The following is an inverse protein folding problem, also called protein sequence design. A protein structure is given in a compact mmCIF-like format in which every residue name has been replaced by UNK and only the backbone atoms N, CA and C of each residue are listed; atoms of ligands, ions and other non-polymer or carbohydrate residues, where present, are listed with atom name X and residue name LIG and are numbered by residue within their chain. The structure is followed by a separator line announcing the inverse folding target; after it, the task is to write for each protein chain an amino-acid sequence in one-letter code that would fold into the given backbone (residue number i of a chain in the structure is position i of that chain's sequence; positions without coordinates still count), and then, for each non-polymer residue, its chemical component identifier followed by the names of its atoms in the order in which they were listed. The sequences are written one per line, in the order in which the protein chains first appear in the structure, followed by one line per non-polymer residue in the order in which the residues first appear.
data_IF_875037317485
#
_entry.id   IF_875037317485
#
_cell.length_a   1.000
_cell.length_b   1.000
_cell.length_c   1.000
_cell.angle_alpha   90.00
_cell.angle_beta   90.00
_cell.angle_gamma   90.00
#
_symmetry.space_group_name_H-M   'P 1'
#
loop_
_entity.id
_entity.type
_entity.pdbx_description
1 polymer ?
#
# COMPACT_ATOMS: atom_id res chain seq x y z
N UNK A 1 -35.35 13.34 28.78
CA UNK A 1 -34.83 12.77 27.41
C UNK A 1 -33.52 12.20 26.98
N UNK A 2 -32.14 12.91 27.50
CA UNK A 2 -30.58 12.16 27.18
C UNK A 2 -30.73 11.04 27.93
N UNK A 3 -30.89 11.34 28.94
CA UNK A 3 -30.77 9.65 29.93
C UNK A 3 -31.44 8.84 29.32
N UNK A 4 -32.86 9.18 29.08
CA UNK A 4 -33.76 8.13 28.88
C UNK A 4 -33.16 7.42 27.25
N UNK A 5 -32.99 8.38 26.46
CA UNK A 5 -31.82 7.99 25.14
C UNK A 5 -30.85 6.67 25.47
N UNK A 6 -29.67 7.65 26.50
CA UNK A 6 -28.59 6.61 26.67
C UNK A 6 -29.32 5.43 27.30
N UNK A 7 -29.80 5.33 28.61
CA UNK A 7 -30.89 4.28 29.19
C UNK A 7 -31.65 3.45 28.58
N UNK A 8 -32.24 3.52 27.00
CA UNK A 8 -32.84 3.14 26.48
C UNK A 8 -33.55 1.92 27.02
N UNK A 9 -34.55 2.27 27.78
CA UNK A 9 -35.13 1.60 28.91
C UNK A 9 -35.09 0.20 29.35
N UNK A 10 -33.44 0.44 29.87
CA UNK A 10 -32.22 -0.93 30.00
C UNK A 10 -31.38 -1.58 29.00
N UNK A 11 -31.73 -0.76 28.32
CA UNK A 11 -31.07 -1.54 26.59
C UNK A 11 -30.25 -1.12 26.33
N UNK A 12 -29.78 0.14 26.91
CA UNK A 12 -28.82 1.11 26.18
C UNK A 12 -27.29 0.44 26.38
N UNK A 13 -27.12 -0.04 27.63
CA UNK A 13 -25.85 -0.77 27.65
C UNK A 13 -25.58 -2.04 27.18
N UNK A 14 -26.38 -2.97 26.12
CA UNK A 14 -26.15 -3.88 24.93
C UNK A 14 -26.30 -2.67 23.94
N UNK A 15 -26.83 -1.94 23.76
CA UNK A 15 -26.67 -1.40 22.15
C UNK A 15 -25.51 -0.43 21.83
N UNK A 16 -24.98 0.06 23.01
CA UNK A 16 -24.21 0.56 23.35
C UNK A 16 -22.76 0.44 22.73
N UNK A 17 -22.77 -1.03 23.66
CA UNK A 17 -21.66 -1.99 23.54
C UNK A 17 -21.36 -2.87 22.68
N UNK A 18 -22.24 -2.90 22.06
CA UNK A 18 -22.21 -3.64 20.52
C UNK A 18 -22.12 -3.03 19.54
N UNK A 19 -22.39 -1.38 19.21
CA UNK A 19 -21.56 -0.30 18.56
C UNK A 19 -20.77 -0.27 18.65
N UNK A 20 -20.26 -0.11 20.03
CA UNK A 20 -18.30 -0.05 19.93
C UNK A 20 -17.37 -1.01 19.57
N UNK A 21 -17.60 -2.30 19.98
CA UNK A 21 -17.39 -3.25 19.77
C UNK A 21 -17.18 -3.15 17.85
N UNK A 22 -18.47 -3.02 17.52
CA UNK A 22 -18.54 -2.50 15.94
C UNK A 22 -17.17 -1.67 15.43
N UNK A 23 -17.56 -0.22 15.61
CA UNK A 23 -17.05 0.77 15.44
C UNK A 23 -15.35 0.17 15.74
N UNK A 24 -15.22 -0.50 16.89
CA UNK A 24 -13.67 -0.51 16.81
C UNK A 24 -13.17 -1.61 15.90
N UNK A 25 -13.95 -2.77 15.45
CA UNK A 25 -13.68 -3.76 14.39
C UNK A 25 -13.65 -2.92 13.20
N UNK A 26 -14.26 -2.02 12.85
CA UNK A 26 -13.51 -1.49 11.49
C UNK A 26 -12.98 -0.61 11.41
N UNK A 27 -12.70 0.37 12.68
CA UNK A 27 -11.49 1.42 12.91
C UNK A 27 -10.19 0.21 12.33
N UNK A 28 -10.17 -0.68 13.10
CA UNK A 28 -8.99 -1.82 13.54
C UNK A 28 -8.46 -2.40 12.25
N UNK A 29 -9.21 -3.13 12.04
CA UNK A 29 -9.63 -2.88 10.40
C UNK A 29 -9.36 -2.19 9.57
N UNK A 30 -9.57 -0.89 9.32
CA UNK A 30 -8.98 -0.12 8.29
C UNK A 30 -7.67 0.68 8.52
N UNK A 31 -7.35 0.70 9.70
CA UNK A 31 -5.82 0.99 10.35
C UNK A 31 -5.36 -0.17 9.63
N UNK A 32 -5.67 -1.55 9.67
CA UNK A 32 -4.59 -2.64 9.22
C UNK A 32 -4.25 -2.44 7.55
N UNK A 33 -5.42 -2.70 6.98
CA UNK A 33 -5.34 -2.82 6.06
C UNK A 33 -4.70 -0.95 4.94
N UNK A 34 -4.65 -0.25 5.83
CA UNK A 34 -4.16 1.10 5.13
C UNK A 34 -2.48 1.04 5.79
N UNK A 35 -1.73 0.50 7.12
CA UNK A 35 -0.49 0.32 7.08
C UNK A 35 -0.46 -1.23 6.11
N UNK A 36 -0.89 -1.95 5.37
CA UNK A 36 -0.54 -3.17 4.46
C UNK A 36 -0.29 -2.54 3.58
N UNK A 37 -1.33 -1.45 2.84
CA UNK A 37 -1.20 -1.08 1.47
C UNK A 37 0.16 0.48 1.43
N UNK A 38 0.25 0.81 2.96
CA UNK A 38 1.44 1.74 2.41
C UNK A 38 2.50 1.31 2.33
N UNK A 39 2.59 -0.33 3.06
CA UNK A 39 3.96 -0.99 3.50
C UNK A 39 4.83 -1.54 1.84
N UNK A 40 3.12 -2.09 0.86
CA UNK A 40 3.45 -2.46 -0.05
C UNK A 40 3.63 -1.27 -1.45
N UNK A 41 3.01 0.09 -1.40
CA UNK A 41 3.19 1.10 -1.83
C UNK A 41 4.91 1.48 -1.63
N UNK A 42 5.38 1.53 -0.22
CA UNK A 42 6.48 1.78 -0.77
C UNK A 42 8.03 0.47 -1.35
N UNK A 43 7.20 -0.57 -0.96
CA UNK A 43 7.76 -2.04 -1.33
C UNK A 43 7.83 -1.76 -3.23
N UNK A 44 6.50 -1.46 -4.06
CA UNK A 44 6.47 -1.19 -5.06
C UNK A 44 7.13 0.22 -5.99
N UNK A 45 7.22 0.95 -5.08
CA UNK A 45 8.24 2.44 -5.01
C UNK A 45 9.77 1.87 -5.10
N UNK A 46 10.62 1.23 -4.18
CA UNK A 46 11.58 0.86 -4.22
C UNK A 46 11.92 -0.26 -5.38
N UNK A 47 11.22 -0.97 -5.87
CA UNK A 47 11.34 -2.06 -7.02
C UNK A 47 11.14 -1.54 -7.78
N UNK A 48 10.20 -0.61 -8.28
CA UNK A 48 10.47 -0.04 -9.44
C UNK A 48 10.97 0.95 -9.76
N UNK A 49 11.70 1.90 -8.87
CA UNK A 49 12.79 2.87 -8.76
C UNK A 49 13.97 1.95 -9.03
N UNK A 50 14.27 0.76 -8.11
CA UNK A 50 15.26 -0.20 -8.87
C UNK A 50 15.13 -0.60 -10.21
N UNK A 51 13.95 -1.05 -10.52
CA UNK A 51 13.92 -1.31 -12.02
C UNK A 51 13.88 -0.36 -12.94
N UNK A 52 13.91 1.00 -12.98
CA UNK A 52 14.16 1.97 -14.28
C UNK A 52 15.61 2.37 -14.09
N UNK A 53 16.07 2.40 -12.83
CA UNK A 53 17.91 2.34 -12.81
C UNK A 53 18.36 1.04 -13.54
N UNK A 54 18.10 -0.32 -13.24
CA UNK A 54 18.52 -1.19 -13.87
C UNK A 54 18.38 -1.69 -15.80
N UNK A 55 17.73 -0.87 -16.00
CA UNK A 55 16.81 -0.97 -17.41
C UNK A 55 17.70 0.40 -17.93
N UNK A 56 17.72 1.31 -17.50
CA UNK A 56 18.73 2.53 -17.96
C UNK A 56 20.09 2.08 -18.07
N UNK A 57 20.85 1.51 -17.15
CA UNK A 57 21.31 0.65 -17.63
C UNK A 57 22.13 -0.36 -18.36
N UNK A 58 21.01 -1.19 -18.40
CA UNK A 58 20.34 -2.73 -19.25
C UNK A 58 20.55 -1.67 -21.05
N UNK A 59 20.12 -0.78 -21.11
CA UNK A 59 19.80 -0.17 -21.90
C UNK A 59 21.10 0.71 -22.62
N UNK A 60 21.90 1.50 -21.75
CA UNK A 60 23.25 1.94 -21.84
C UNK A 60 24.17 0.47 -22.41
N UNK A 61 24.22 -0.44 -21.83
CA UNK A 61 24.98 -1.36 -21.97
C UNK A 61 24.85 -1.89 -23.37
N UNK A 62 23.47 -2.45 -23.76
CA UNK A 62 23.52 -2.87 -25.13
C UNK A 62 23.62 -2.48 -25.89
N UNK A 63 23.18 -0.96 -25.85
CA UNK A 63 23.64 0.36 -26.88
C UNK A 63 25.24 -0.06 -27.04
N UNK A 64 25.74 0.00 -26.63
CA UNK A 64 27.52 -0.01 -26.01
C UNK A 64 27.48 -1.06 -27.01
N UNK A 65 27.32 -2.21 -26.72
CA UNK A 65 27.33 -4.03 -27.08
C UNK A 65 27.10 -3.50 -28.60
N UNK A 66 25.96 -3.08 -28.84
CA UNK A 66 25.88 -2.73 -30.39
C UNK A 66 26.51 -1.85 -31.09
N UNK A 67 27.04 -0.69 -30.78
CA UNK A 67 28.06 -0.06 -31.26
C UNK A 67 29.32 -0.70 -31.56
N UNK A 68 29.88 -1.33 -30.44
CA UNK A 68 30.93 -2.33 -30.62
C UNK A 68 30.81 -3.24 -32.27
N UNK A 69 29.94 -4.33 -32.16
CA UNK A 69 29.83 -4.99 -32.99
C UNK A 69 29.18 -4.23 -34.34
N UNK A 70 28.66 -3.46 -34.47
CA UNK A 70 28.91 -2.10 -35.55
C UNK A 70 29.91 -1.72 -36.15
N UNK A 71 30.96 -1.82 -34.89
CA UNK A 71 32.33 -0.83 -35.55
C UNK A 71 33.22 -2.48 -36.01
N UNK A 72 32.98 -3.45 -35.25
CA UNK A 72 33.85 -4.53 -35.82
C UNK A 72 33.50 -5.04 -37.06
N UNK A 73 32.47 -5.35 -37.30
CA UNK A 73 31.68 -5.52 -38.78
C UNK A 73 31.91 -4.79 -39.68
N UNK A 74 32.61 -3.60 -40.00
CA UNK A 74 32.48 -2.40 -41.07
C UNK A 74 34.08 -2.76 -41.30
N UNK A 75 34.84 -3.36 -40.64
CA UNK A 75 36.84 -4.03 -40.76
C UNK A 75 36.37 -5.24 -41.63
#
# INVERSE_FOLDING_TARGET
MINEFISMNGYGLFVWSAYLITLFGFTSLYLIIKLEQIKEKRKFVSKFSLLDSEKATGVETNIINQEILSITTKI
#
